data_IF_027438979057
#
_entry.id   IF_027438979057
#
_cell.length_a   1.000
_cell.length_b   1.000
_cell.length_c   1.000
_cell.angle_alpha   90.00
_cell.angle_beta   90.00
_cell.angle_gamma   90.00
#
_symmetry.space_group_name_H-M   'P 1'
#
loop_
_entity.id
_entity.type
_entity.pdbx_description
1 polymer ?
#
# COMPACT_ATOMS: atom_id res chain seq x y z
N UNK A 1 54.67 -8.57 46.94
CA UNK A 1 54.48 -7.87 45.78
C UNK A 1 53.09 -7.95 45.45
N UNK A 2 52.79 -6.28 45.71
CA UNK A 2 51.79 -5.50 44.90
C UNK A 2 50.79 -6.27 44.74
N UNK A 3 49.20 -6.11 45.89
CA UNK A 3 48.20 -5.58 45.90
C UNK A 3 46.77 -5.89 44.62
N UNK A 4 45.29 -6.40 44.97
CA UNK A 4 44.96 -6.16 46.00
C UNK A 4 43.37 -5.73 45.66
N UNK A 5 42.48 -6.57 46.31
CA UNK A 5 40.98 -6.47 46.55
C UNK A 5 39.94 -5.43 45.84
N UNK A 6 38.92 -5.47 44.85
CA UNK A 6 37.55 -6.30 45.37
C UNK A 6 36.91 -5.17 46.05
N UNK A 7 35.52 -4.83 45.54
CA UNK A 7 34.36 -4.59 45.87
C UNK A 7 33.38 -3.78 45.99
N UNK A 8 32.43 -4.11 45.47
CA UNK A 8 31.20 -3.84 45.76
C UNK A 8 30.40 -2.24 46.90
N UNK A 9 29.75 -1.67 45.90
CA UNK A 9 27.97 -1.62 46.74
C UNK A 9 27.05 -0.27 46.60
N UNK A 10 25.96 -0.40 46.45
CA UNK A 10 24.55 0.56 46.31
C UNK A 10 24.56 1.73 47.19
N UNK A 11 23.41 2.29 46.96
CA UNK A 11 22.29 2.99 47.50
C UNK A 11 22.31 4.73 47.53
N UNK A 12 21.46 5.55 46.66
CA UNK A 12 20.18 6.57 47.39
C UNK A 12 20.62 7.35 47.51
N UNK A 13 20.18 8.44 46.59
CA UNK A 13 19.29 10.07 46.40
C UNK A 13 18.96 10.75 47.56
N UNK A 14 19.59 12.38 47.11
CA UNK A 14 18.79 13.58 47.90
C UNK A 14 19.07 14.59 46.80
N UNK A 15 18.04 14.98 46.72
CA UNK A 15 17.71 16.89 45.89
C UNK A 15 18.67 18.30 46.33
N UNK A 16 18.53 18.70 45.44
CA UNK A 16 18.13 20.47 45.64
C UNK A 16 19.87 21.45 45.09
N UNK A 17 19.82 21.69 44.45
CA UNK A 17 19.31 22.92 43.70
C UNK A 17 20.11 24.11 42.56
N UNK A 18 19.17 24.24 41.36
CA UNK A 18 19.85 25.24 40.78
C UNK A 18 21.68 25.91 40.29
N UNK A 19 20.35 25.96 38.85
CA UNK A 19 21.01 27.04 37.76
C UNK A 19 22.15 26.47 36.83
N UNK A 20 21.97 26.73 35.36
CA UNK A 20 22.74 26.55 34.48
C UNK A 20 22.81 25.40 33.75
N UNK A 21 22.01 25.08 32.81
CA UNK A 21 22.03 23.86 31.89
C UNK A 21 21.55 24.36 30.49
N UNK A 22 22.32 25.01 29.95
CA UNK A 22 22.07 25.56 28.68
C UNK A 22 23.59 26.19 28.45
N UNK A 23 24.13 24.85 27.62
CA UNK A 23 25.36 24.75 26.56
C UNK A 23 26.02 23.78 26.42
N UNK A 24 25.53 22.67 27.27
CA UNK A 24 26.73 21.43 26.58
C UNK A 24 26.09 20.38 25.97
N UNK A 25 25.10 21.20 24.75
CA UNK A 25 24.31 20.14 23.81
C UNK A 25 24.47 20.33 22.05
N UNK A 26 25.64 21.51 22.57
CA UNK A 26 25.78 22.55 21.06
C UNK A 26 27.39 21.46 20.10
N UNK A 27 27.80 20.71 20.71
CA UNK A 27 29.21 21.10 20.78
C UNK A 27 29.59 19.38 20.26
N UNK A 28 28.80 17.89 20.56
CA UNK A 28 28.49 16.71 19.90
C UNK A 28 28.24 16.55 18.84
N UNK A 29 27.16 17.48 18.32
CA UNK A 29 26.42 17.39 16.43
C UNK A 29 27.63 17.68 15.44
N UNK A 30 28.75 18.95 16.15
CA UNK A 30 29.65 19.83 15.34
C UNK A 30 30.42 18.27 14.94
N UNK A 31 30.75 17.68 15.87
CA UNK A 31 32.24 16.17 15.57
C UNK A 31 31.91 15.74 14.58
N UNK A 32 30.80 15.35 14.37
CA UNK A 32 30.14 13.93 13.48
C UNK A 32 30.07 14.61 11.99
N UNK A 33 30.13 15.19 12.08
CA UNK A 33 29.75 16.11 10.97
C UNK A 33 31.30 16.11 9.55
N UNK A 34 32.58 15.98 10.09
CA UNK A 34 33.23 16.01 9.10
C UNK A 34 34.29 15.36 9.03
N UNK A 35 34.05 13.79 9.27
CA UNK A 35 34.97 12.24 8.77
C UNK A 35 33.58 11.78 7.92
N UNK A 36 32.92 11.93 6.88
CA UNK A 36 32.74 11.02 5.65
C UNK A 36 32.20 11.88 4.77
N UNK A 37 33.32 12.36 3.94
CA UNK A 37 33.08 13.71 2.92
C UNK A 37 33.42 12.69 1.73
N UNK A 38 33.09 11.11 1.42
CA UNK A 38 33.52 10.13 0.37
C UNK A 38 32.16 9.08 0.81
N UNK A 39 31.23 9.42 -0.66
CA UNK A 39 30.08 8.13 -0.50
C UNK A 39 28.70 8.88 -0.14
N UNK A 40 28.32 9.84 -0.60
CA UNK A 40 26.88 9.95 -0.97
C UNK A 40 26.83 10.75 -2.02
N UNK A 41 26.60 10.24 -2.93
CA UNK A 41 26.23 10.77 -4.21
C UNK A 41 25.25 9.25 -4.71
N UNK A 42 24.19 9.14 -4.04
CA UNK A 42 22.56 9.07 -4.32
C UNK A 42 21.62 8.85 -3.62
N UNK A 43 21.53 10.27 -3.32
CA UNK A 43 20.08 10.45 -3.27
C UNK A 43 19.30 10.70 -3.82
N UNK A 44 18.27 10.18 -4.21
CA UNK A 44 17.55 9.50 -5.03
C UNK A 44 16.95 10.46 -6.11
N UNK A 45 17.35 10.81 -7.42
CA UNK A 45 16.88 12.36 -7.86
C UNK A 45 14.95 12.49 -7.60
N UNK A 46 14.68 11.37 -7.44
CA UNK A 46 12.99 11.79 -7.10
C UNK A 46 12.93 12.15 -5.76
N UNK A 47 13.90 12.51 -4.89
CA UNK A 47 13.91 13.34 -3.50
C UNK A 47 14.08 14.80 -4.07
N UNK A 48 14.98 14.88 -5.02
CA UNK A 48 14.92 16.31 -5.35
C UNK A 48 13.80 17.41 -5.87
N UNK A 49 13.40 16.43 -7.10
CA UNK A 49 12.00 17.54 -7.64
C UNK A 49 11.17 17.81 -6.64
N UNK A 50 10.29 16.86 -5.87
CA UNK A 50 9.41 17.15 -4.78
C UNK A 50 9.73 17.93 -4.20
N UNK A 51 11.07 18.17 -3.05
CA UNK A 51 11.93 18.81 -2.32
C UNK A 51 11.92 20.44 -3.12
N UNK A 52 12.97 20.49 -4.22
CA UNK A 52 12.83 21.65 -4.88
C UNK A 52 11.40 22.28 -5.40
N UNK A 53 10.77 21.51 -6.15
CA UNK A 53 9.21 22.45 -5.95
C UNK A 53 8.86 22.97 -4.66
N UNK A 54 9.03 22.59 -3.96
CA UNK A 54 8.24 22.98 -2.57
C UNK A 54 9.26 24.34 -1.89
N UNK A 55 10.56 24.45 -2.07
CA UNK A 55 11.83 25.07 -1.81
C UNK A 55 11.45 26.94 -2.62
N UNK A 56 11.19 26.44 -4.08
CA UNK A 56 10.89 27.26 -5.19
C UNK A 56 9.51 28.00 -4.80
N UNK A 57 8.45 26.91 -4.36
CA UNK A 57 7.45 27.35 -3.76
C UNK A 57 7.30 28.59 -2.65
N UNK A 58 7.98 28.12 -1.50
CA UNK A 58 7.99 28.83 -0.34
C UNK A 58 8.87 30.00 -0.50
N UNK A 59 9.57 30.09 -1.71
CA UNK A 59 10.25 31.31 -1.99
C UNK A 59 10.02 32.26 -2.57
N UNK A 60 8.75 31.49 -3.49
CA UNK A 60 8.05 32.81 -4.18
C UNK A 60 6.95 33.36 -3.47
N UNK A 61 6.72 32.87 -2.28
CA UNK A 61 5.63 33.42 -1.86
C UNK A 61 6.50 34.30 -0.56
N UNK A 62 7.81 34.69 -0.58
CA UNK A 62 8.47 35.32 0.61
C UNK A 62 9.38 35.99 -0.35
N UNK A 63 9.59 36.21 -1.54
CA UNK A 63 10.09 37.17 -2.63
C UNK A 63 8.88 38.08 -2.80
N UNK A 64 7.66 38.03 -2.71
CA UNK A 64 6.44 39.00 -3.58
C UNK A 64 6.25 38.45 -4.84
N UNK A 65 7.00 37.33 -5.53
CA UNK A 65 6.60 37.01 -7.18
C UNK A 65 5.41 35.93 -6.86
N UNK A 66 5.08 36.35 -7.69
CA UNK A 66 3.66 35.47 -8.44
C UNK A 66 3.83 33.66 -8.39
N UNK A 67 3.63 32.75 -7.16
CA UNK A 67 3.88 31.76 -6.89
C UNK A 67 3.77 30.56 -8.14
N UNK A 68 4.44 30.13 -9.09
CA UNK A 68 4.47 29.13 -9.84
C UNK A 68 3.06 28.22 -10.07
N UNK A 69 2.04 28.46 -10.24
CA UNK A 69 0.77 27.27 -10.04
C UNK A 69 1.32 26.06 -10.43
N UNK A 70 0.95 25.12 -9.70
CA UNK A 70 1.68 23.70 -9.75
C UNK A 70 1.08 22.79 -11.23
N UNK A 71 -0.21 23.29 -12.03
CA UNK A 71 -0.65 23.13 -13.18
C UNK A 71 -0.07 24.02 -14.11
N UNK A 72 1.22 25.06 -14.12
CA UNK A 72 2.01 25.38 -14.87
C UNK A 72 3.40 24.65 -14.92
N UNK A 73 3.83 23.98 -13.49
CA UNK A 73 4.89 23.08 -13.22
C UNK A 73 4.60 21.78 -13.59
N UNK A 74 3.55 21.22 -13.68
CA UNK A 74 2.65 19.82 -14.48
C UNK A 74 2.72 20.41 -16.02
N UNK A 75 2.27 20.96 -16.27
CA UNK A 75 2.56 21.39 -17.77
C UNK A 75 3.78 20.93 -18.67
N UNK A 76 4.77 21.49 -17.81
CA UNK A 76 6.14 20.93 -18.03
C UNK A 76 6.49 19.88 -18.63
N UNK A 77 6.04 19.14 -17.77
CA UNK A 77 6.55 17.41 -17.72
C UNK A 77 5.30 16.44 -17.96
N UNK A 78 4.10 16.87 -18.04
CA UNK A 78 2.94 16.22 -18.94
C UNK A 78 3.42 16.32 -20.35
N UNK A 79 3.81 15.23 -20.81
CA UNK A 79 4.01 15.24 -22.39
C UNK A 79 4.19 13.54 -22.32
N UNK A 80 3.77 13.17 -21.29
CA UNK A 80 3.17 11.64 -21.54
C UNK A 80 1.89 10.96 -20.48
N UNK A 81 0.79 11.13 -21.35
CA UNK A 81 -0.13 10.73 -20.97
C UNK A 81 -0.33 9.24 -19.80
N UNK A 82 -0.55 8.75 -18.73
CA UNK A 82 -0.47 7.73 -18.39
C UNK A 82 -1.56 7.63 -17.44
N UNK A 83 -2.41 8.01 -17.15
CA UNK A 83 -3.76 7.34 -16.24
C UNK A 83 -4.95 6.69 -16.79
N UNK A 84 -4.71 6.14 -17.74
CA UNK A 84 -5.89 5.41 -18.83
C UNK A 84 -5.09 4.29 -19.65
N UNK A 85 -3.94 3.86 -19.28
CA UNK A 85 -3.22 3.07 -20.00
C UNK A 85 -3.46 1.61 -19.14
N UNK A 86 -3.67 1.49 -17.47
CA UNK A 86 -3.81 0.18 -16.76
C UNK A 86 -5.28 -0.69 -17.50
N UNK A 87 -6.57 0.18 -17.90
CA UNK A 87 -7.81 0.10 -17.91
C UNK A 87 -7.97 -0.08 -19.24
N UNK A 88 -7.40 -0.47 -20.32
CA UNK A 88 -8.09 -0.55 -21.73
C UNK A 88 -6.91 -0.55 -22.61
N UNK A 89 -6.85 -1.83 -22.73
CA UNK A 89 -6.01 -2.81 -23.93
C UNK A 89 -6.97 -3.36 -24.68
N UNK A 90 -8.13 -2.85 -25.12
CA UNK A 90 -9.05 -3.32 -26.26
C UNK A 90 -10.03 -1.91 -26.78
N UNK A 91 -10.34 -1.24 -28.32
CA UNK A 91 -11.52 -0.46 -28.57
C UNK A 91 -11.27 1.41 -28.07
N UNK A 92 -10.27 1.37 -29.24
CA UNK A 92 -9.86 2.75 -29.60
C UNK A 92 -10.49 2.41 -31.09
N UNK A 93 -11.87 3.11 -31.14
CA UNK A 93 -12.68 3.47 -32.47
C UNK A 93 -13.95 3.06 -32.25
N UNK A 94 -14.33 4.45 -32.47
CA UNK A 94 -15.98 5.14 -32.22
C UNK A 94 -16.30 5.44 -30.95
N UNK A 95 -15.98 7.09 -31.09
CA UNK A 95 -17.33 8.00 -30.19
C UNK A 95 -17.24 9.15 -30.60
N UNK A 96 -17.32 9.47 -31.89
CA UNK A 96 -17.53 10.91 -32.22
C UNK A 96 -19.13 11.30 -32.24
N UNK A 97 -19.87 11.99 -31.59
CA UNK A 97 -21.05 12.99 -31.61
C UNK A 97 -21.68 12.49 -30.25
N UNK A 98 -21.59 13.07 -29.61
CA UNK A 98 -22.72 13.38 -28.07
C UNK A 98 -22.30 14.85 -27.73
N UNK A 99 -23.34 15.52 -28.29
CA UNK A 99 -23.56 17.01 -27.67
C UNK A 99 -24.74 17.10 -26.49
N UNK A 100 -23.86 17.42 -25.62
CA UNK A 100 -24.91 18.10 -24.13
C UNK A 100 -25.31 19.24 -24.59
N UNK A 101 -26.95 19.48 -24.09
CA UNK A 101 -27.26 21.10 -24.11
C UNK A 101 -26.97 21.69 -22.66
N UNK A 102 -27.22 22.94 -23.22
CA UNK A 102 -26.59 23.86 -22.26
C UNK A 102 -28.25 24.29 -21.06
N UNK A 103 -28.15 24.03 -19.92
CA UNK A 103 -28.93 24.39 -18.95
C UNK A 103 -28.63 25.34 -18.00
N UNK A 104 -28.79 26.80 -18.04
CA UNK A 104 -28.56 27.51 -16.92
C UNK A 104 -29.95 27.43 -16.11
N UNK A 105 -29.76 27.49 -14.61
CA UNK A 105 -31.27 27.30 -14.01
C UNK A 105 -30.31 27.55 -12.41
N UNK A 106 -30.96 28.97 -11.74
CA UNK A 106 -31.30 29.87 -10.78
C UNK A 106 -30.80 28.89 -9.33
N UNK A 107 -29.90 29.60 -8.73
CA UNK A 107 -30.31 29.08 -7.39
C UNK A 107 -30.80 29.87 -6.65
N UNK A 108 -32.06 30.12 -5.84
CA UNK A 108 -32.62 30.64 -4.93
C UNK A 108 -32.09 30.23 -3.87
N UNK A 109 -31.82 31.68 -2.89
CA UNK A 109 -31.39 31.31 -1.17
C UNK A 109 -32.72 30.31 -0.59
N UNK A 110 -32.20 29.50 0.29
CA UNK A 110 -32.52 28.98 1.84
C UNK A 110 -31.61 29.17 3.20
N UNK A 111 -31.05 29.56 3.71
CA UNK A 111 -30.79 29.54 5.49
C UNK A 111 -31.56 29.27 6.20
N UNK A 112 -31.74 27.90 6.78
CA UNK A 112 -32.56 27.81 8.47
C UNK A 112 -31.66 27.11 9.22
N UNK A 113 -31.33 27.69 10.46
CA UNK A 113 -30.67 27.28 11.54
C UNK A 113 -31.87 26.18 12.03
N UNK A 114 -31.40 24.75 12.67
CA UNK A 114 -31.11 24.47 14.01
C UNK A 114 -30.85 23.07 14.13
N UNK A 115 -30.18 22.23 15.34
CA UNK A 115 -28.92 21.58 15.73
C UNK A 115 -29.96 20.19 15.98
N UNK A 116 -28.65 19.25 15.89
CA UNK A 116 -28.48 18.01 16.90
C UNK A 116 -29.61 17.18 17.08
N UNK A 117 -30.29 16.55 16.56
CA UNK A 117 -30.94 14.81 17.42
C UNK A 117 -31.53 14.30 15.99
N UNK A 118 -30.75 13.36 15.65
CA UNK A 118 -30.72 12.36 14.97
C UNK A 118 -29.83 11.13 14.72
N UNK A 119 -29.54 10.50 16.17
CA UNK A 119 -28.74 9.09 16.31
C UNK A 119 -29.57 8.08 16.72
N UNK A 120 -29.62 6.88 15.75
CA UNK A 120 -30.46 5.91 16.51
C UNK A 120 -31.14 5.38 15.76
N UNK A 121 -31.11 4.52 14.78
CA UNK A 121 -32.16 3.48 14.22
C UNK A 121 -32.32 3.62 12.66
N UNK A 122 -31.68 3.64 11.87
CA UNK A 122 -31.40 3.39 10.20
C UNK A 122 -31.05 2.17 9.67
N UNK A 123 -31.30 0.62 9.90
CA UNK A 123 -31.20 -0.26 8.77
C UNK A 123 -31.26 0.60 7.69
N UNK A 124 -29.61 0.91 6.86
CA UNK A 124 -29.97 1.65 5.76
C UNK A 124 -29.17 -0.09 5.06
N UNK A 125 -29.97 -0.02 3.57
CA UNK A 125 -29.93 -0.89 2.51
C UNK A 125 -28.48 -0.06 2.06
N UNK A 126 -27.11 -0.33 2.61
CA UNK A 126 -26.12 -0.06 1.81
C UNK A 126 -25.34 -0.75 0.20
N UNK A 127 -26.30 -1.81 0.23
CA UNK A 127 -25.95 -2.78 -0.59
C UNK A 127 -25.91 -2.36 -2.46
N UNK A 128 -26.71 -1.12 -2.12
CA UNK A 128 -27.17 -0.98 -4.18
C UNK A 128 -25.80 0.39 -4.49
N UNK A 129 -24.85 0.78 -3.80
CA UNK A 129 -23.83 1.45 -4.64
C UNK A 129 -22.64 1.15 -4.59
N UNK A 130 -22.43 -0.12 -5.34
CA UNK A 130 -21.61 -0.35 -5.39
C UNK A 130 -21.63 0.00 -7.40
N UNK A 131 -20.62 1.12 -7.40
CA UNK A 131 -20.27 1.24 -9.04
C UNK A 131 -19.44 -0.08 -9.74
N UNK A 132 -20.70 -0.93 -9.97
CA UNK A 132 -20.03 -2.16 -10.99
C UNK A 132 -19.69 -1.59 -12.61
N UNK A 133 -20.01 -0.47 -13.04
CA UNK A 133 -19.72 0.03 -14.04
C UNK A 133 -18.45 1.07 -13.86
N UNK A 134 -17.87 0.96 -12.94
CA UNK A 134 -16.48 2.06 -12.51
C UNK A 134 -15.47 0.86 -12.27
N UNK A 135 -16.04 -0.12 -12.30
CA UNK A 135 -15.00 -1.70 -12.25
C UNK A 135 -15.26 -2.21 -13.19
N UNK A 136 -14.68 -1.52 -14.56
CA UNK A 136 -14.64 -2.15 -16.20
C UNK A 136 -14.15 -3.81 -15.64
N UNK A 137 -13.41 -4.15 -15.30
CA UNK A 137 -12.25 -5.33 -15.02
C UNK A 137 -13.26 -6.37 -13.81
N UNK A 138 -14.28 -7.25 -14.03
CA UNK A 138 -14.32 -8.20 -13.41
C UNK A 138 -14.83 -8.53 -11.49
N UNK A 139 -15.35 -9.81 -11.49
CA UNK A 139 -15.51 -10.20 -10.00
C UNK A 139 -13.56 -9.77 -9.09
N UNK A 140 -13.97 -9.20 -8.03
CA UNK A 140 -12.52 -9.07 -7.33
C UNK A 140 -11.97 -10.37 -6.72
N UNK A 141 -11.07 -10.47 -7.31
CA UNK A 141 -9.67 -11.56 -7.16
C UNK A 141 -9.15 -11.88 -5.98
N UNK A 142 -9.81 -12.97 -5.18
CA UNK A 142 -9.22 -12.92 -3.72
C UNK A 142 -8.61 -14.75 -3.55
N UNK A 143 -7.80 -14.58 -4.56
CA UNK A 143 -7.14 -15.90 -4.64
C UNK A 143 -5.90 -16.61 -4.26
N UNK A 144 -4.49 -15.25 -3.60
CA UNK A 144 -3.06 -15.67 -4.01
C UNK A 144 -3.34 -15.64 -2.47
N UNK A 145 -3.80 -14.48 -1.61
CA UNK A 145 -3.29 -13.83 -0.12
C UNK A 145 -4.76 -14.37 0.73
N UNK A 146 -4.23 -14.77 1.60
CA UNK A 146 -4.98 -14.83 3.11
C UNK A 146 -5.36 -13.44 3.51
N UNK A 147 -6.85 -13.48 3.45
CA UNK A 147 -7.52 -11.83 4.15
C UNK A 147 -8.02 -11.95 5.86
N UNK A 148 -7.64 -13.33 6.01
CA UNK A 148 -8.29 -13.12 7.34
C UNK A 148 -7.51 -12.65 8.44
N UNK A 149 -6.53 -12.23 8.21
CA UNK A 149 -5.39 -11.20 9.26
C UNK A 149 -6.01 -10.22 9.11
N UNK A 150 -6.61 -9.55 8.39
CA UNK A 150 -6.82 -8.23 8.10
C UNK A 150 -8.33 -7.57 8.94
N UNK A 151 -7.88 -6.56 9.35
CA UNK A 151 -8.92 -5.60 10.37
C UNK A 151 -9.41 -4.82 9.67
N UNK A 152 -10.76 -4.10 10.02
CA UNK A 152 -11.44 -2.98 9.52
C UNK A 152 -10.60 -1.43 10.57
N UNK A 153 -9.79 -0.89 9.86
CA UNK A 153 -8.86 0.38 10.05
C UNK A 153 -7.56 0.00 9.95
N UNK A 154 -7.68 -0.85 8.98
CA UNK A 154 -6.18 -1.54 8.28
C UNK A 154 -5.89 -0.07 7.01
N UNK A 155 -4.87 0.13 6.94
CA UNK A 155 -4.34 1.14 6.06
C UNK A 155 -3.90 0.30 5.19
N UNK A 156 -4.39 0.43 3.42
CA UNK A 156 -3.46 0.28 2.06
C UNK A 156 -3.25 1.25 1.80
N UNK A 157 -2.01 1.31 1.49
CA UNK A 157 -0.56 1.79 0.91
C UNK A 157 -0.05 0.96 -0.36
N UNK A 158 -0.69 2.27 -1.76
CA UNK A 158 -0.31 1.34 -3.29
C UNK A 158 1.71 2.37 -3.25
N UNK A 159 2.21 1.52 -3.71
CA UNK A 159 3.78 1.92 -4.44
C UNK A 159 3.71 2.34 -5.80
N UNK A 160 2.86 3.07 -6.28
CA UNK A 160 3.08 3.69 -7.82
C UNK A 160 4.66 4.26 -8.51
N UNK A 161 4.95 3.79 -9.68
CA UNK A 161 6.16 4.35 -10.14
C UNK A 161 6.60 5.32 -9.82
N UNK A 162 5.87 6.49 -9.69
CA UNK A 162 6.09 7.86 -9.31
C UNK A 162 6.56 8.80 -8.43
N UNK A 163 6.33 7.95 -7.34
CA UNK A 163 6.60 8.54 -6.23
C UNK A 163 5.38 8.55 -5.37
N UNK A 164 4.30 9.14 -5.94
CA UNK A 164 2.83 9.22 -5.76
C UNK A 164 2.31 8.05 -4.91
N UNK A 165 2.69 7.90 -3.56
CA UNK A 165 1.35 7.35 -2.95
C UNK A 165 0.24 7.17 -2.91
N UNK A 166 -0.79 6.57 -3.29
CA UNK A 166 -2.25 6.02 -2.76
C UNK A 166 -2.18 5.63 -1.82
N UNK A 167 -3.63 5.91 -1.05
CA UNK A 167 -4.11 5.39 0.57
C UNK A 167 -5.76 5.42 0.37
N UNK A 168 -6.10 4.28 1.14
CA UNK A 168 -7.27 3.09 1.25
C UNK A 168 -7.23 2.72 2.47
N UNK A 169 -8.58 3.15 3.39
CA UNK A 169 -8.81 2.50 4.99
C UNK A 169 -10.04 0.94 4.68
N UNK A 170 -9.42 0.01 4.90
CA UNK A 170 -10.45 -1.20 5.01
C UNK A 170 -11.43 -1.14 6.18
N UNK A 171 -12.70 -0.65 5.61
CA UNK A 171 -14.12 -0.93 6.70
C UNK A 171 -14.92 -2.12 6.35
N UNK A 172 -14.60 -3.03 6.11
CA UNK A 172 -15.21 -4.25 5.80
C UNK A 172 -14.57 -5.30 5.23
N UNK A 173 -13.31 -5.82 6.01
CA UNK A 173 -12.70 -7.17 5.70
C UNK A 173 -13.45 -8.59 5.09
N UNK A 174 -14.09 -8.61 5.16
CA UNK A 174 -15.44 -9.97 4.61
C UNK A 174 -16.87 -9.58 4.03
N UNK A 175 -16.49 -8.34 3.23
CA UNK A 175 -18.25 -7.95 2.66
C UNK A 175 -18.54 -9.17 1.49
N UNK A 176 -19.45 -9.14 1.48
CA UNK A 176 -20.32 -9.88 1.16
C UNK A 176 -21.25 -9.19 -0.30
N UNK A 177 -20.83 -9.53 -1.81
CA UNK A 177 -21.62 -9.31 -3.00
C UNK A 177 -23.10 -10.07 -2.81
N UNK A 178 -23.90 -9.21 -2.58
CA UNK A 178 -25.52 -9.22 -2.44
C UNK A 178 -26.07 -10.16 -3.80
N UNK A 179 -25.26 -9.73 -4.85
CA UNK A 179 -25.77 -10.86 -6.24
C UNK A 179 -24.98 -11.79 -6.77
N UNK A 180 -24.07 -12.36 -5.78
CA UNK A 180 -23.12 -13.37 -6.22
C UNK A 180 -23.13 -14.78 -5.43
N UNK A 181 -24.40 -15.44 -4.48
CA UNK A 181 -24.48 -15.80 -3.47
C UNK A 181 -23.06 -15.62 -2.18
N UNK A 182 -23.43 -17.21 -1.43
CA UNK A 182 -22.72 -17.07 -0.39
C UNK A 182 -20.95 -16.68 -0.98
N UNK A 183 -20.44 -16.90 -2.22
CA UNK A 183 -19.18 -17.16 -2.84
C UNK A 183 -18.57 -15.66 -3.07
N UNK A 184 -19.17 -14.68 -2.85
CA UNK A 184 -18.40 -13.44 -3.53
C UNK A 184 -17.85 -12.32 -2.29
N UNK A 185 -17.23 -12.91 -0.89
CA UNK A 185 -16.71 -11.84 -0.75
C UNK A 185 -15.51 -11.25 -1.30
N UNK A 186 -15.25 -9.71 -1.03
CA UNK A 186 -13.70 -9.32 -1.01
C UNK A 186 -14.07 -8.16 0.04
N UNK A 187 -12.60 -7.68 0.48
CA UNK A 187 -12.26 -6.49 1.50
C UNK A 187 -12.41 -5.02 0.84
N UNK A 188 -13.59 -4.57 1.55
CA UNK A 188 -13.83 -3.35 1.06
C UNK A 188 -13.16 -2.19 1.50
N UNK A 189 -12.78 -1.40 1.02
CA UNK A 189 -11.99 0.25 1.22
C UNK A 189 -13.09 1.47 1.12
N UNK A 190 -12.85 2.45 1.59
CA UNK A 190 -12.97 3.87 1.39
C UNK A 190 -11.97 5.16 0.98
N UNK A 191 -11.59 5.36 0.29
CA UNK A 191 -10.80 6.14 -0.51
C UNK A 191 -11.18 7.18 -1.58
N UNK A 192 -10.25 8.31 -1.72
CA UNK A 192 -10.35 9.48 -2.42
C UNK A 192 -8.95 9.34 -3.79
N UNK A 193 -10.02 9.27 -4.83
CA UNK A 193 -9.04 9.19 -5.86
C UNK A 193 -9.66 9.96 -7.05
N UNK A 194 -8.26 10.63 -7.40
CA UNK A 194 -8.27 11.69 -8.76
C UNK A 194 -9.15 12.01 -9.73
N UNK A 195 -9.79 10.66 -9.80
CA UNK A 195 -10.97 10.48 -10.95
C UNK A 195 -12.18 10.57 -10.47
N UNK A 196 -13.01 11.16 -10.88
CA UNK A 196 -14.71 11.47 -10.52
C UNK A 196 -15.22 9.87 -10.47
N UNK A 197 -15.23 9.65 -9.57
CA UNK A 197 -16.44 10.19 -7.95
C UNK A 197 -15.52 10.99 -6.58
N UNK A 198 -14.02 11.11 -6.71
CA UNK A 198 -13.70 11.32 -5.67
C UNK A 198 -14.13 10.68 -4.96
N UNK A 199 -14.14 10.88 -3.19
CA UNK A 199 -14.37 10.07 -2.27
C UNK A 199 -15.41 8.49 -2.47
N UNK A 200 -15.09 7.69 -2.15
CA UNK A 200 -15.55 6.18 -3.04
C UNK A 200 -15.24 5.41 -1.94
N UNK A 201 -16.30 4.07 -2.43
CA UNK A 201 -15.88 3.13 -1.85
C UNK A 201 -15.06 1.93 -2.81
N UNK A 202 -14.18 1.09 -2.92
CA UNK A 202 -12.93 0.06 -3.30
C UNK A 202 -12.77 -0.58 -2.87
N UNK A 203 -11.92 -1.60 -3.71
CA UNK A 203 -11.65 -3.11 -2.50
C UNK A 203 -10.30 -3.30 -2.84
N UNK A 204 -10.23 -4.26 -1.95
CA UNK A 204 -8.64 -4.84 -2.13
C UNK A 204 -8.74 -6.60 -2.90
N UNK A 205 -7.83 -6.86 -3.63
CA UNK A 205 -8.07 -8.25 -4.31
C UNK A 205 -6.74 -8.18 -4.22
N UNK A 206 -5.87 -9.60 -5.12
CA UNK A 206 -4.71 -9.83 -5.30
C UNK A 206 -4.47 -9.20 -6.31
N UNK A 207 -4.70 -8.79 -7.16
CA UNK A 207 -4.32 -8.30 -8.95
C UNK A 207 -4.12 -6.59 -8.01
N UNK A 208 -4.60 -5.79 -7.43
CA UNK A 208 -4.02 -4.59 -6.76
C UNK A 208 -3.39 -5.11 -6.09
N UNK A 209 -3.27 -6.29 -4.83
CA UNK A 209 -1.79 -6.11 -4.56
C UNK A 209 -0.37 -6.40 -5.34
N UNK A 210 -0.86 -6.92 -6.45
CA UNK A 210 0.35 -7.43 -7.05
C UNK A 210 0.74 -6.07 -8.30
N UNK A 211 -0.04 -5.14 -8.78
CA UNK A 211 -0.17 -4.33 -9.97
C UNK A 211 0.41 -3.11 -9.06
N UNK A 212 0.06 -3.04 -7.93
CA UNK A 212 0.11 -1.59 -7.52
C UNK A 212 1.29 -2.01 -5.97
N UNK A 213 2.00 -2.95 -5.52
CA UNK A 213 2.97 -3.27 -4.93
C UNK A 213 2.44 -2.85 -3.90
N UNK A 214 1.02 -3.44 -3.11
CA UNK A 214 0.43 -2.81 -2.11
C UNK A 214 1.02 -3.31 -0.80
N UNK A 215 1.18 -2.20 0.21
CA UNK A 215 2.02 -2.25 1.69
C UNK A 215 0.50 -1.71 2.58
N UNK A 216 0.14 -2.90 3.60
CA UNK A 216 -0.62 -2.99 4.37
C UNK A 216 -0.17 -2.54 5.70
N UNK A 217 -0.65 -1.46 6.14
CA UNK A 217 -0.03 -0.63 7.89
C UNK A 217 -1.66 -0.75 8.82
N UNK A 218 -1.29 -1.02 10.04
CA UNK A 218 -1.82 -1.41 11.07
C UNK A 218 -1.17 -0.19 12.46
N UNK A 219 -2.25 0.45 12.94
CA UNK A 219 -2.10 1.01 13.86
C UNK A 219 -1.29 -0.22 15.09
N UNK A 220 -0.30 0.27 15.66
CA UNK A 220 0.54 -0.63 16.48
C UNK A 220 0.48 -0.42 17.87
N UNK A 221 0.04 0.76 18.57
CA UNK A 221 0.22 1.13 19.71
C UNK A 221 -0.29 0.49 20.67
N UNK A 222 -1.90 -0.07 20.30
CA UNK A 222 -2.72 -1.27 20.64
C UNK A 222 -3.35 -1.46 19.71
N UNK A 223 -4.64 -2.31 20.14
CA UNK A 223 -5.98 -2.75 19.49
C UNK A 223 -6.56 -1.27 19.21
N UNK A 224 -7.14 -1.13 18.39
CA UNK A 224 -8.45 0.37 18.22
C UNK A 224 -9.07 -0.52 19.25
N UNK A 225 -10.33 0.52 20.16
CA UNK A 225 -10.86 -0.03 20.38
C UNK A 225 -12.32 -0.10 19.63
N UNK A 226 -13.74 -0.93 19.43
CA UNK A 226 -15.16 -0.44 18.72
C UNK A 226 -15.64 0.99 18.39
N UNK A 227 -15.30 1.76 19.84
CA UNK A 227 -15.69 3.26 19.45
C UNK A 227 -15.19 4.37 18.52
N UNK A 228 -13.70 3.80 18.59
CA UNK A 228 -12.41 4.69 17.74
C UNK A 228 -12.60 3.99 16.37
N UNK A 229 -12.72 2.42 16.05
CA UNK A 229 -13.28 2.17 14.40
C UNK A 229 -15.02 2.51 13.90
N UNK A 230 -15.68 2.60 14.91
CA UNK A 230 -16.71 3.69 14.64
C UNK A 230 -16.43 5.08 13.97
N UNK A 231 -15.71 5.31 15.08
CA UNK A 231 -15.38 7.46 14.69
C UNK A 231 -14.56 6.90 14.03
N UNK A 232 -13.60 6.16 13.42
CA UNK A 232 -13.05 6.13 12.03
C UNK A 232 -13.78 5.50 10.43
N UNK A 233 -14.74 4.79 11.05
CA UNK A 233 -15.45 4.07 9.81
C UNK A 233 -16.56 5.92 9.34
N UNK A 234 -17.46 6.17 10.46
CA UNK A 234 -18.67 6.79 10.37
C UNK A 234 -17.85 8.73 9.72
N UNK A 235 -16.65 8.93 10.02
CA UNK A 235 -15.76 9.88 9.46
C UNK A 235 -15.69 9.53 7.75
N UNK A 236 -15.25 8.51 7.59
CA UNK A 236 -15.13 7.99 6.18
C UNK A 236 -15.94 7.74 4.86
N UNK A 237 -17.00 7.38 5.76
CA UNK A 237 -18.63 7.35 5.05
C UNK A 237 -19.30 8.26 5.04
N UNK A 238 -19.37 9.64 6.12
CA UNK A 238 -20.17 10.92 5.57
C UNK A 238 -18.71 11.67 4.59
N UNK A 239 -17.80 11.26 4.08
CA UNK A 239 -16.95 11.79 3.05
C UNK A 239 -17.53 11.24 1.61
N UNK A 240 -18.09 9.75 1.61
CA UNK A 240 -18.35 9.40 0.23
C UNK A 240 -19.26 10.18 -0.49
N UNK A 241 -18.98 10.39 -1.87
CA UNK A 241 -19.21 11.49 -2.91
C UNK A 241 -18.65 12.82 -3.02
N UNK A 242 -18.27 12.94 -2.04
CA UNK A 242 -17.35 14.19 -1.90
C UNK A 242 -16.19 14.33 -2.91
N UNK A 243 -15.86 15.68 -3.42
CA UNK A 243 -14.65 15.65 -4.72
C UNK A 243 -13.18 15.92 -3.97
N UNK A 244 -12.48 14.77 -5.22
CA UNK A 244 -11.21 15.03 -4.77
C UNK A 244 -10.59 15.99 -4.88
N UNK A 245 -9.47 16.49 -4.61
CA UNK A 245 -9.04 17.76 -4.24
C UNK A 245 -7.40 17.82 -3.86
N UNK A 246 -6.36 17.70 -4.37
CA UNK A 246 -5.05 17.95 -3.93
C UNK A 246 -4.45 19.10 -3.55
N UNK A 247 -5.32 19.72 -2.60
CA UNK A 247 -4.90 21.09 -1.97
C UNK A 247 -3.68 21.02 -0.49
N UNK A 248 -2.75 21.46 -1.15
CA UNK A 248 -1.16 20.97 0.00
C UNK A 248 -0.85 22.07 0.87
N UNK A 249 -1.72 22.87 0.87
CA UNK A 249 -1.35 24.13 1.79
C UNK A 249 -1.81 24.36 2.98
N UNK A 250 -3.05 23.53 3.18
CA UNK A 250 -3.69 23.47 4.46
C UNK A 250 -3.84 21.91 4.94
N UNK A 251 -4.59 21.59 5.89
CA UNK A 251 -4.68 20.15 6.61
C UNK A 251 -6.36 20.46 6.64
N UNK A 252 -6.86 19.46 6.56
CA UNK A 252 -8.53 19.59 6.63
C UNK A 252 -8.68 18.42 7.81
N UNK A 253 -9.17 18.79 8.61
CA UNK A 253 -9.91 17.61 10.03
C UNK A 253 -10.97 17.56 10.09
N UNK A 254 -11.83 18.34 9.27
CA UNK A 254 -13.64 18.63 9.59
C UNK A 254 -14.23 17.55 8.90
N UNK A 255 -15.23 17.08 9.37
CA UNK A 255 -16.19 15.66 8.59
C UNK A 255 -17.15 16.76 7.41
N UNK A 256 -17.22 18.08 7.94
CA UNK A 256 -18.09 18.77 7.03
C UNK A 256 -17.33 19.36 5.73
N UNK A 257 -16.30 18.92 5.08
CA UNK A 257 -14.80 19.22 4.06
C UNK A 257 -15.93 18.74 3.08
N UNK A 258 -15.20 19.63 2.19
CA UNK A 258 -16.14 19.80 0.87
C UNK A 258 -15.24 18.46 -0.20
N UNK A 259 -14.05 18.74 0.15
CA UNK A 259 -13.02 17.80 -0.77
C UNK A 259 -11.64 17.31 -0.13
N UNK A 260 -11.21 16.14 -0.38
CA UNK A 260 -10.20 14.98 0.27
C UNK A 260 -9.11 14.95 -1.08
N UNK A 261 -8.08 14.67 -0.57
CA UNK A 261 -7.12 13.67 -1.22
C UNK A 261 -6.75 12.60 -0.48
N UNK A 262 -6.29 11.44 -0.77
CA UNK A 262 -5.94 10.34 -0.11
C UNK A 262 -5.36 10.19 0.91
N UNK A 263 -4.21 10.41 1.49
CA UNK A 263 -3.45 10.69 2.44
C UNK A 263 -4.06 11.67 3.29
N UNK A 264 -4.63 12.57 3.51
CA UNK A 264 -5.32 13.38 4.03
C UNK A 264 -6.63 12.65 4.90
N UNK A 265 -7.18 12.19 3.53
CA UNK A 265 -8.73 11.50 4.29
C UNK A 265 -8.08 10.28 5.06
N UNK A 266 -7.30 9.66 5.03
CA UNK A 266 -7.04 8.50 5.75
C UNK A 266 -6.37 9.32 7.10
N UNK A 267 -5.69 10.57 7.32
CA UNK A 267 -5.21 10.82 8.09
C UNK A 267 -6.15 11.34 8.88
N UNK A 268 -7.05 12.35 8.84
CA UNK A 268 -8.13 12.90 8.95
C UNK A 268 -9.38 11.95 9.74
N UNK A 269 -9.12 11.02 9.19
CA UNK A 269 -10.66 9.69 9.67
C UNK A 269 -9.67 9.77 11.45
N UNK A 270 -8.12 9.24 11.11
CA UNK A 270 -7.95 8.84 12.68
C UNK A 270 -7.60 9.59 13.49
N UNK A 271 -7.36 11.14 12.97
CA UNK A 271 -7.63 12.27 13.86
C UNK A 271 -8.61 12.33 14.67
N UNK A 272 -9.59 12.64 13.75
CA UNK A 272 -10.98 12.33 13.70
C UNK A 272 -11.63 11.44 15.29
N UNK A 273 -11.30 10.47 15.13
CA UNK A 273 -10.65 9.68 16.43
C UNK A 273 -9.81 9.51 17.58
N UNK A 274 -9.63 11.04 17.96
CA UNK A 274 -8.34 11.01 18.00
C UNK A 274 -6.82 10.36 18.20
N UNK A 275 -6.65 9.83 17.50
CA UNK A 275 -5.48 9.08 16.96
C UNK A 275 -4.56 10.13 15.83
N UNK A 276 -3.83 10.75 16.38
CA UNK A 276 -2.63 11.23 15.34
C UNK A 276 -1.63 10.13 14.66
N UNK A 277 -1.79 9.74 13.55
CA UNK A 277 -0.80 9.03 13.28
C UNK A 277 0.63 9.46 12.78
N UNK A 278 0.98 10.66 13.49
CA UNK A 278 2.07 11.72 12.78
C UNK A 278 2.32 12.41 13.64
N UNK A 279 3.71 12.26 14.20
CA UNK A 279 4.06 13.07 15.00
C UNK A 279 4.70 14.40 14.87
N UNK A 280 4.52 15.11 13.97
CA UNK A 280 5.33 16.37 13.64
C UNK A 280 3.98 17.51 12.99
N UNK A 281 2.96 16.67 13.36
CA UNK A 281 1.83 17.10 12.09
C UNK A 281 0.79 18.00 13.85
N UNK A 282 1.03 19.66 13.65
CA UNK A 282 -0.20 19.81 14.59
C UNK A 282 -1.10 19.98 13.20
N UNK A 283 -2.46 20.30 13.22
CA UNK A 283 -3.14 19.95 12.37
C UNK A 283 -3.16 22.02 11.95
N UNK A 284 -2.85 22.63 12.95
CA UNK A 284 -2.81 24.41 12.34
C UNK A 284 -1.19 24.59 12.01
N UNK A 285 -0.69 23.73 12.31
CA UNK A 285 0.86 24.18 11.18
C UNK A 285 0.40 23.44 9.48
N UNK A 286 -0.08 23.88 9.15
CA UNK A 286 -0.69 24.09 7.71
C UNK A 286 0.99 23.75 6.34
N UNK A 287 1.93 23.87 7.22
CA UNK A 287 3.31 24.12 6.63
C UNK A 287 3.86 22.38 5.76
N UNK A 288 2.84 21.87 6.03
CA UNK A 288 3.58 20.15 5.07
C UNK A 288 2.40 19.59 4.83
N UNK A 289 2.08 19.39 3.77
CA UNK A 289 1.14 17.81 3.40
C UNK A 289 0.72 16.92 3.92
N UNK A 290 0.19 16.05 4.02
CA UNK A 290 0.19 14.02 4.92
C UNK A 290 0.55 14.11 2.86
N UNK A 291 1.66 13.49 3.39
CA UNK A 291 2.25 12.39 2.33
C UNK A 291 1.86 10.95 2.90
N UNK A 292 1.86 10.23 1.28
CA UNK A 292 1.64 8.52 1.80
C UNK A 292 3.17 7.82 2.05
N UNK A 293 4.31 8.53 2.03
CA UNK A 293 5.58 8.33 2.75
C UNK A 293 5.36 8.72 4.37
N UNK A 294 4.82 9.81 4.36
CA UNK A 294 4.70 9.89 5.83
C UNK A 294 3.37 9.23 7.15
N UNK A 295 2.54 8.43 6.11
CA UNK A 295 1.56 7.77 6.90
C UNK A 295 2.34 6.26 6.89
N UNK A 296 3.05 5.67 5.60
CA UNK A 296 3.81 4.41 5.37
C UNK A 296 4.71 4.49 6.47
N UNK A 297 5.45 5.28 6.48
CA UNK A 297 6.81 5.07 7.52
C UNK A 297 6.39 6.07 9.22
N UNK A 298 4.94 6.15 8.95
CA UNK A 298 4.63 6.24 10.49
C UNK A 298 4.73 5.05 11.51
N UNK A 299 5.74 6.12 13.18
CA UNK A 299 6.47 5.05 13.71
C UNK A 299 5.31 4.64 14.86
N UNK A 300 4.04 5.14 14.46
CA UNK A 300 2.57 4.94 15.26
C UNK A 300 1.88 3.32 14.53
N UNK A 301 2.07 2.85 13.37
CA UNK A 301 1.66 1.88 12.24
C UNK A 301 3.23 1.34 12.35
N UNK A 302 2.58 -0.26 12.28
CA UNK A 302 3.20 -1.57 11.77
C UNK A 302 3.17 -2.00 10.50
N UNK A 303 3.61 -2.94 9.82
CA UNK A 303 3.19 -3.41 8.57
C UNK A 303 2.58 -4.77 9.07
N UNK A 304 1.21 -4.85 8.56
CA UNK A 304 0.77 -6.24 8.21
C UNK A 304 1.23 -6.88 7.11
N UNK A 305 0.88 -8.48 7.25
CA UNK A 305 1.23 -9.12 5.93
C UNK A 305 0.16 -9.52 5.59
N UNK A 306 -0.56 -10.01 4.43
CA UNK A 306 -1.08 -11.01 4.15
C UNK A 306 -0.52 -12.40 3.98
N UNK A 307 -0.84 -13.51 4.39
CA UNK A 307 -0.07 -14.47 4.29
C UNK A 307 -0.46 -15.07 2.89
N UNK A 308 0.89 -15.83 2.29
CA UNK A 308 0.70 -15.98 1.13
C UNK A 308 1.11 -17.32 0.96
N UNK A 309 -0.37 -17.72 1.44
CA UNK A 309 -0.68 -19.39 2.45
C UNK A 309 -1.19 -20.25 1.01
N UNK A 310 -1.09 -19.27 -0.31
CA UNK A 310 -1.67 -20.39 -1.24
C UNK A 310 -0.45 -20.61 -2.47
N UNK A 311 0.51 -19.98 -2.29
CA UNK A 311 1.61 -19.66 -3.78
C UNK A 311 2.40 -20.70 -2.46
N UNK A 312 3.23 -21.39 -3.82
CA UNK A 312 4.41 -22.09 -3.13
C UNK A 312 5.33 -21.10 -2.57
N UNK A 313 6.88 -21.54 -1.86
CA UNK A 313 7.82 -20.89 -1.49
C UNK A 313 9.11 -21.44 -1.34
N UNK A 314 9.88 -20.68 -2.03
CA UNK A 314 11.34 -20.82 -1.96
C UNK A 314 12.23 -21.15 -0.81
N UNK A 315 13.22 -21.90 -0.73
CA UNK A 315 14.26 -21.52 0.62
C UNK A 315 15.51 -22.05 -0.62
N UNK A 316 16.52 -21.67 -0.68
CA UNK A 316 17.76 -22.20 -0.69
C UNK A 316 18.72 -22.92 0.40
N UNK A 317 19.00 -23.97 -0.31
CA UNK A 317 19.69 -24.91 0.64
C UNK A 317 20.87 -25.17 0.30
N UNK A 318 21.34 -24.61 -0.78
CA UNK A 318 22.75 -24.36 -1.20
C UNK A 318 23.14 -24.78 -2.84
N UNK A 319 24.21 -24.68 -3.49
CA UNK A 319 24.39 -24.78 -4.67
C UNK A 319 25.99 -25.56 -4.73
N UNK A 320 25.13 -26.73 -5.43
CA UNK A 320 26.63 -27.66 -6.20
C UNK A 320 27.00 -27.32 -7.72
N UNK A 321 28.24 -26.61 -7.90
CA UNK A 321 28.66 -26.47 -9.45
C UNK A 321 27.24 -25.36 -9.69
N UNK A 322 26.64 -25.99 -10.58
CA UNK A 322 25.53 -25.06 -11.81
C UNK A 322 24.26 -25.86 -11.34
N UNK A 323 23.84 -25.84 -9.85
CA UNK A 323 22.35 -26.91 -9.64
C UNK A 323 22.39 -26.26 -8.17
N UNK A 324 21.32 -25.30 -8.07
CA UNK A 324 21.01 -25.12 -6.83
C UNK A 324 19.62 -25.91 -6.16
N UNK A 325 20.06 -26.59 -4.89
CA UNK A 325 19.34 -27.35 -4.04
C UNK A 325 18.12 -26.04 -3.52
N UNK A 326 16.67 -26.26 -4.20
CA UNK A 326 15.97 -25.34 -3.43
C UNK A 326 14.99 -26.21 -2.92
N UNK A 327 14.20 -26.20 -1.71
CA UNK A 327 13.14 -26.49 -1.04
C UNK A 327 11.58 -26.00 -1.70
N UNK A 328 10.92 -26.48 -1.98
CA UNK A 328 9.34 -26.12 -2.36
C UNK A 328 8.19 -25.90 -1.39
N UNK A 329 8.10 -25.60 -0.64
CA UNK A 329 6.91 -25.47 0.49
C UNK A 329 5.54 -25.24 -0.22
N UNK A 330 4.88 -26.04 0.54
CA UNK A 330 3.28 -26.27 -0.17
C UNK A 330 2.54 -26.08 1.59
N UNK A 331 2.27 -24.66 1.39
CA UNK A 331 1.72 -23.94 2.70
C UNK A 331 0.00 -24.56 3.02
N UNK A 332 -0.19 -25.38 1.79
CA UNK A 332 -2.13 -25.14 1.55
C UNK A 332 -2.27 -26.60 2.76
N UNK A 333 -3.49 -26.59 3.34
CA UNK A 333 -4.42 -27.62 4.06
C UNK A 333 -4.56 -29.10 3.03
N UNK A 334 -4.09 -29.12 1.87
CA UNK A 334 -4.34 -30.20 1.39
C UNK A 334 -3.06 -30.51 0.37
N UNK A 335 -2.91 -31.41 -0.14
CA UNK A 335 -1.87 -32.44 -0.83
C UNK A 335 -1.97 -31.66 -2.39
N UNK A 336 -0.48 -31.17 -2.54
CA UNK A 336 -0.46 -30.14 -4.40
C UNK A 336 0.29 -31.02 -5.28
N UNK A 337 0.04 -31.58 -6.27
CA UNK A 337 0.89 -31.31 -7.79
C UNK A 337 1.66 -30.57 -8.29
N UNK A 338 2.78 -30.30 -7.54
CA UNK A 338 3.69 -29.18 -7.77
C UNK A 338 4.17 -29.72 -9.47
N UNK A 339 4.31 -28.55 -10.17
CA UNK A 339 4.99 -28.83 -11.89
C UNK A 339 5.96 -27.87 -11.70
N UNK A 340 7.34 -27.75 -11.87
CA UNK A 340 8.80 -26.78 -12.01
C UNK A 340 9.21 -27.58 -12.93
N UNK A 341 10.48 -26.33 -12.96
CA UNK A 341 11.08 -26.46 -14.40
C UNK A 341 12.72 -26.87 -13.33
N UNK A 342 12.92 -27.86 -14.40
CA UNK A 342 14.43 -28.14 -13.72
C UNK A 342 15.72 -27.80 -14.21
N UNK A 343 15.34 -26.84 -14.96
CA UNK A 343 16.19 -25.67 -15.36
C UNK A 343 15.90 -24.46 -15.36
N UNK A 344 16.73 -23.26 -14.87
CA UNK A 344 16.75 -21.92 -15.06
C UNK A 344 15.47 -21.36 -16.20
N UNK A 345 14.68 -20.47 -16.03
CA UNK A 345 14.29 -20.51 -17.21
C UNK A 345 14.22 -18.42 -17.24
N UNK A 346 13.54 -17.61 -18.38
CA UNK A 346 13.61 -16.07 -18.00
C UNK A 346 12.51 -15.88 -17.45
N UNK A 347 12.43 -14.83 -16.55
CA UNK A 347 11.06 -14.39 -16.31
C UNK A 347 10.10 -14.44 -16.48
N UNK A 348 10.27 -13.68 -18.17
CA UNK A 348 8.91 -13.70 -18.47
C UNK A 348 7.86 -15.04 -18.97
N UNK A 349 9.02 -16.30 -19.45
CA UNK A 349 8.75 -17.40 -19.59
C UNK A 349 8.18 -18.10 -18.09
N UNK A 350 8.43 -17.79 -17.02
CA UNK A 350 8.22 -18.01 -15.76
C UNK A 350 6.97 -17.70 -15.05
N UNK A 351 6.70 -15.88 -15.23
CA UNK A 351 5.49 -15.48 -15.07
C UNK A 351 4.30 -16.12 -16.17
N UNK A 352 4.59 -16.00 -17.17
CA UNK A 352 3.45 -16.25 -18.28
C UNK A 352 3.36 -17.83 -18.08
N UNK A 353 3.83 -18.58 -17.68
CA UNK A 353 4.24 -20.34 -17.41
C UNK A 353 3.77 -20.59 -18.51
N UNK A 354 5.00 -20.31 -19.79
CA UNK A 354 4.84 -20.51 -21.21
C UNK A 354 6.25 -20.75 -21.77
N UNK A 355 6.54 -21.44 -22.70
CA UNK A 355 8.39 -21.98 -22.71
C UNK A 355 9.10 -22.80 -22.10
N UNK A 356 8.59 -23.20 -20.96
CA UNK A 356 9.05 -24.36 -20.41
C UNK A 356 9.38 -25.78 -20.84
N UNK A 357 10.45 -25.75 -21.47
CA UNK A 357 11.04 -27.06 -22.12
C UNK A 357 11.36 -28.21 -20.74
N UNK A 358 11.68 -28.07 -19.84
CA UNK A 358 12.04 -28.81 -18.74
C UNK A 358 11.36 -29.27 -17.19
N UNK A 359 10.09 -29.54 -17.79
CA UNK A 359 8.84 -29.67 -16.23
C UNK A 359 9.29 -30.94 -15.99
N UNK A 360 9.00 -30.69 -14.54
CA UNK A 360 8.97 -32.11 -13.90
C UNK A 360 7.62 -32.36 -12.91
N UNK A 361 7.03 -33.50 -12.19
CA UNK A 361 6.46 -32.94 -11.22
C UNK A 361 6.20 -33.37 -10.03
N UNK A 362 6.32 -33.38 -9.00
CA UNK A 362 6.29 -33.93 -7.87
C UNK A 362 4.91 -33.80 -7.29
N UNK A 363 4.87 -34.42 -5.82
CA UNK A 363 3.51 -34.32 -5.29
C UNK A 363 4.05 -33.69 -3.66
N UNK A 364 3.81 -32.87 -2.96
CA UNK A 364 4.01 -32.22 -1.48
C UNK A 364 2.90 -32.28 -1.29
N UNK A 365 2.84 -32.89 0.34
CA UNK A 365 1.63 -33.22 0.99
C UNK A 365 1.49 -31.54 1.54
N UNK A 366 0.39 -31.52 2.22
CA UNK A 366 -0.64 -30.53 3.00
C UNK A 366 0.67 -29.89 4.20
N UNK A 367 0.41 -28.82 4.17
CA UNK A 367 1.89 -28.22 5.24
C UNK A 367 3.05 -28.91 5.30
N UNK A 368 3.83 -29.00 3.79
CA UNK A 368 5.19 -29.89 3.61
C UNK A 368 5.88 -29.28 3.19
N UNK A 369 7.17 -29.84 2.65
CA UNK A 369 7.64 -29.18 1.92
C UNK A 369 8.37 -30.67 1.03
N UNK A 370 9.20 -30.21 -0.88
CA UNK A 370 10.15 -30.97 -0.96
C UNK A 370 11.21 -30.80 -1.42
N UNK A 371 12.46 -31.27 -1.19
CA UNK A 371 14.06 -30.91 -1.91
C UNK A 371 14.21 -31.06 -3.23
N UNK A 372 14.15 -30.30 -4.58
CA UNK A 372 14.82 -30.22 -5.28
C UNK A 372 15.99 -30.02 -5.79
N UNK A 373 16.49 -29.98 -6.94
CA UNK A 373 17.51 -29.47 -8.11
C UNK A 373 16.81 -29.00 -9.09
N UNK A 374 17.61 -27.75 -9.47
CA UNK A 374 17.23 -26.65 -10.51
C UNK A 374 18.64 -26.88 -10.98
N UNK A 375 18.92 -26.88 -12.61
CA UNK A 375 20.09 -26.51 -12.67
C UNK A 375 20.42 -25.33 -13.72
N UNK A 376 21.28 -24.25 -13.71
CA UNK A 376 21.34 -23.58 -14.60
C UNK A 376 21.36 -23.35 -16.08
N UNK A 377 20.89 -22.47 -16.62
CA UNK A 377 20.34 -22.58 -18.20
C UNK A 377 20.85 -21.36 -18.55
N UNK A 378 22.37 -21.45 -18.72
CA UNK A 378 22.53 -20.49 -19.71
C UNK A 378 22.38 -18.66 -19.23
N UNK A 379 21.45 -18.12 -20.17
CA UNK A 379 20.98 -16.56 -19.67
C UNK A 379 20.04 -16.78 -18.45
N UNK A 380 19.80 -17.64 -18.54
CA UNK A 380 18.15 -17.46 -17.35
C UNK A 380 18.73 -17.49 -16.27
N UNK A 381 17.80 -16.80 -15.30
CA UNK A 381 18.18 -16.44 -13.71
C UNK A 381 17.18 -16.58 -13.09
N UNK A 382 15.73 -17.12 -13.56
CA UNK A 382 14.38 -17.02 -12.52
C UNK A 382 14.21 -18.70 -12.37
N UNK A 383 14.41 -19.30 -11.41
CA UNK A 383 13.08 -20.59 -11.03
C UNK A 383 11.91 -20.53 -11.21
N UNK A 384 10.95 -21.70 -11.30
CA UNK A 384 9.61 -21.61 -11.40
C UNK A 384 8.58 -22.97 -10.55
N UNK A 385 7.85 -22.69 -10.33
CA UNK A 385 7.11 -23.91 -9.74
C UNK A 385 5.61 -23.62 -10.35
N UNK A 386 4.36 -24.34 -10.21
CA UNK A 386 3.35 -23.93 -10.00
C UNK A 386 2.66 -25.01 -9.73
N UNK A 387 1.19 -24.97 -9.37
CA UNK A 387 0.18 -26.02 -9.05
C UNK A 387 -1.41 -25.79 -9.87
N UNK A 388 -2.09 -26.53 -10.32
CA UNK A 388 -3.01 -26.05 -10.84
C UNK A 388 -4.61 -26.53 -9.60
N UNK A 389 -5.56 -25.68 -9.11
CA UNK A 389 -6.76 -26.09 -8.36
C UNK A 389 -7.67 -25.83 -9.04
N UNK A 390 -8.26 -26.62 -8.89
CA UNK A 390 -10.18 -26.25 -8.95
C UNK A 390 -10.83 -25.33 -7.92
N UNK A 391 -11.01 -23.92 -8.44
CA UNK A 391 -12.13 -22.99 -7.91
C UNK A 391 -13.02 -22.90 -7.99
N UNK A 392 -14.10 -22.72 -7.73
CA UNK A 392 -15.71 -23.35 -8.18
C UNK A 392 -15.86 -23.64 -9.31
N UNK A 393 -15.40 -24.70 -9.91
CA UNK A 393 -15.02 -24.90 -11.38
C UNK A 393 -14.38 -24.34 -12.55
N UNK A 394 -13.90 -23.22 -12.14
CA UNK A 394 -12.55 -22.78 -12.62
C UNK A 394 -11.10 -23.75 -12.43
N UNK A 395 -10.36 -24.24 -13.31
CA UNK A 395 -9.17 -23.98 -12.76
C UNK A 395 -8.59 -23.57 -13.19
N UNK A 396 -7.44 -22.99 -12.25
CA UNK A 396 -6.46 -22.11 -11.51
C UNK A 396 -5.20 -22.28 -11.56
N UNK A 397 -4.55 -21.75 -12.23
CA UNK A 397 -2.80 -22.29 -12.32
C UNK A 397 -1.81 -21.27 -10.93
N UNK A 398 -1.66 -21.55 -9.79
CA UNK A 398 -1.04 -20.40 -9.19
C UNK A 398 0.31 -20.77 -9.13
N UNK A 399 1.27 -19.58 -9.89
CA UNK A 399 2.59 -19.75 -10.37
C UNK A 399 3.66 -18.77 -9.30
N UNK A 400 4.38 -19.46 -8.27
CA UNK A 400 5.66 -18.84 -8.04
C UNK A 400 6.99 -19.07 -8.47
N UNK A 401 7.93 -18.10 -8.74
CA UNK A 401 8.97 -17.82 -9.30
C UNK A 401 10.00 -17.30 -8.33
N UNK A 402 11.02 -17.10 -8.85
CA UNK A 402 12.02 -16.58 -8.10
C UNK A 402 13.61 -16.15 -8.99
N UNK A 403 14.10 -15.10 -8.69
CA UNK A 403 15.43 -14.52 -9.32
C UNK A 403 16.42 -14.38 -7.66
N UNK A 404 17.42 -13.48 -8.60
CA UNK A 404 18.92 -12.52 -7.64
C UNK A 404 19.07 -14.15 -6.55
N UNK A 405 18.77 -15.38 -7.07
CA UNK A 405 19.00 -16.35 -6.24
C UNK A 405 20.73 -16.07 -6.04
N UNK A 406 21.39 -16.09 -4.68
CA UNK A 406 22.76 -16.34 -4.16
C UNK A 406 23.54 -17.09 -2.94
N UNK A 407 24.40 -17.30 -2.84
CA UNK A 407 24.77 -18.92 -2.07
C UNK A 407 24.56 -18.23 -0.34
N UNK A 408 24.10 -17.14 -0.59
CA UNK A 408 23.40 -16.37 0.95
C UNK A 408 22.74 -16.75 1.81
N UNK A 409 21.07 -17.00 0.72
CA UNK A 409 20.56 -17.79 0.77
C UNK A 409 19.48 -17.28 0.14
N UNK A 410 19.79 -15.99 0.11
CA UNK A 410 18.69 -14.87 -0.53
C UNK A 410 18.17 -15.61 -2.04
N UNK A 411 16.56 -14.79 -1.99
CA UNK A 411 16.19 -14.82 -3.29
C UNK A 411 14.87 -14.07 -3.47
N UNK A 412 14.76 -13.09 -4.55
CA UNK A 412 13.50 -12.37 -4.60
C UNK A 412 12.09 -13.22 -5.37
N UNK A 413 10.92 -13.46 -4.24
CA UNK A 413 9.70 -14.17 -4.40
C UNK A 413 9.14 -13.33 -5.80
N UNK A 414 8.51 -13.65 -6.29
CA UNK A 414 7.51 -13.55 -7.10
C UNK A 414 6.09 -14.28 -7.46
N UNK A 415 4.94 -14.03 -7.93
CA UNK A 415 3.63 -15.03 -8.10
C UNK A 415 2.97 -14.40 -8.65
N UNK A 416 2.13 -15.00 -9.68
CA UNK A 416 1.33 -14.74 -10.71
C UNK A 416 0.78 -15.91 -10.60
N UNK A 417 -0.61 -15.31 -11.35
CA UNK A 417 -2.28 -16.62 -11.76
C UNK A 417 -2.61 -16.69 -13.09
N UNK A 418 -2.77 -18.09 -13.64
CA UNK A 418 -3.74 -17.79 -14.81
C UNK A 418 -4.92 -18.79 -14.49
N UNK A 419 -5.71 -18.13 -15.35
CA UNK A 419 -7.15 -18.51 -15.79
C UNK A 419 -6.96 -19.53 -16.81
N UNK A 420 -7.08 -21.36 -16.39
CA UNK A 420 -6.68 -22.23 -17.55
C UNK A 420 -8.70 -22.49 -17.79
N UNK A 421 -8.54 -22.32 -19.00
CA UNK A 421 -10.06 -21.99 -20.18
C UNK A 421 -10.60 -23.63 -20.58
#
# INVERSE_FOLDING_TARGET
MKLGAIFLTLITIFCVSNDNFANDYRDDLYYHFHESKENYEEISLKDSVLFHYYKEYVNGINSGEKAINFIDYKSIYECHDLDLMSYNHELVNNFDSLKFPNTNGEIENMRSSEPADKYMLGTYNYYSIFPYSLFKNGLPFMQGYNYSSLRVGDILIENTIDCFYHCAVIIDPAHQMTNYGNDGLFVQTIEAVGCNPGVQYGYLDDQRIVDHNVVLRRYKSRLLTSNEINLIVDFLDNQVGKDYDLHITYLNTQITSSSWYCTELVWAAYYYADINLLNFVDPNDASLPITGESIRDSHKLKQTTLDRDKYLTFVILGKNWNRWKIRIFNPRNFCVSVEYNTKMCFNNDAHNWQNLNNLAVILINYYSYADISISENWFATTITASYVYNNYGQNIRLISYADELNTNGYLLEHFNYLILG
#
